data_IF_733200076970
#
_entry.id   IF_733200076970
#
_cell.length_a   1.000
_cell.length_b   1.000
_cell.length_c   1.000
_cell.angle_alpha   90.00
_cell.angle_beta   90.00
_cell.angle_gamma   90.00
#
_symmetry.space_group_name_H-M   'P 1'
#
loop_
_entity.id
_entity.type
_entity.pdbx_description
1 polymer ?
#
# COMPACT_ATOMS: atom_id res chain seq x y z
N UNK A 1 -14.92 -1.78 16.50
CA UNK A 1 -14.59 -0.38 16.02
C UNK A 1 -13.51 -0.82 14.43
N UNK A 2 -13.96 0.11 14.22
CA UNK A 2 -13.41 -0.55 12.55
C UNK A 2 -12.22 0.84 12.37
N UNK A 3 -11.02 0.73 12.24
CA UNK A 3 -10.25 2.10 12.05
C UNK A 3 -9.96 2.24 10.80
N UNK A 4 -10.25 3.52 10.47
CA UNK A 4 -10.40 3.95 9.47
C UNK A 4 -9.46 4.15 9.00
N UNK A 5 -8.41 4.31 8.01
CA UNK A 5 -7.26 4.25 7.38
C UNK A 5 -7.40 5.30 6.26
N UNK A 6 -7.35 6.09 6.08
CA UNK A 6 -7.04 7.38 5.38
C UNK A 6 -6.15 8.15 4.55
N UNK A 7 -6.08 8.50 3.13
CA UNK A 7 -4.56 8.89 2.65
C UNK A 7 -5.20 10.59 2.43
N UNK A 8 -3.98 11.38 3.28
CA UNK A 8 -4.18 12.15 2.81
C UNK A 8 -3.38 13.26 1.97
N UNK A 9 -3.70 14.36 1.22
CA UNK A 9 -3.02 15.20 0.29
C UNK A 9 -2.88 16.52 1.22
N UNK A 10 -1.53 17.15 1.27
CA UNK A 10 -1.40 18.78 1.44
C UNK A 10 -1.02 19.80 0.32
N UNK A 11 -1.16 20.61 0.32
CA UNK A 11 -0.24 21.24 -0.89
C UNK A 11 1.09 21.76 0.33
N UNK A 12 2.06 21.94 -0.50
CA UNK A 12 3.67 22.22 -0.46
C UNK A 12 3.66 23.35 -0.98
N UNK A 13 4.47 24.46 -0.56
CA UNK A 13 4.96 25.48 -0.77
C UNK A 13 6.46 25.65 -0.47
N UNK A 14 7.06 26.59 -1.50
CA UNK A 14 8.23 26.58 -1.67
C UNK A 14 9.14 27.33 -0.58
N UNK A 15 9.65 26.59 0.19
CA UNK A 15 10.10 27.54 1.61
C UNK A 15 9.17 27.23 3.02
N UNK A 16 8.22 26.54 3.12
CA UNK A 16 7.29 25.67 4.11
C UNK A 16 8.77 24.90 4.68
N UNK A 17 7.90 25.16 6.48
CA UNK A 17 8.73 24.12 7.22
C UNK A 17 7.92 23.32 8.07
N UNK A 18 6.72 23.43 7.46
CA UNK A 18 5.25 22.44 7.94
C UNK A 18 4.38 22.04 7.16
N UNK A 19 3.30 21.23 7.15
CA UNK A 19 2.28 21.13 6.76
C UNK A 19 1.85 22.74 7.04
N UNK A 20 0.20 22.83 6.19
CA UNK A 20 -0.06 24.26 6.00
C UNK A 20 -1.49 23.92 5.69
N UNK A 21 -2.59 24.53 6.53
CA UNK A 21 -4.04 24.22 5.91
C UNK A 21 -4.89 22.79 6.54
N UNK A 22 -6.04 22.73 5.86
CA UNK A 22 -6.46 21.40 6.46
C UNK A 22 -6.55 20.24 5.53
N UNK A 23 -5.93 20.04 4.73
CA UNK A 23 -5.51 19.00 3.46
C UNK A 23 -7.02 18.68 3.36
N UNK A 24 -6.68 17.41 2.81
CA UNK A 24 -7.59 17.10 1.64
C UNK A 24 -7.59 15.32 1.66
N UNK A 25 -8.79 14.59 1.93
CA UNK A 25 -8.52 13.26 2.44
C UNK A 25 -9.13 12.78 1.02
N UNK A 26 -8.37 11.69 0.97
CA UNK A 26 -8.61 10.73 -0.40
C UNK A 26 -9.83 9.43 -0.10
N UNK A 27 -10.84 9.98 0.79
CA UNK A 27 -11.78 9.22 1.17
C UNK A 27 -12.17 8.14 0.35
N UNK A 28 -12.43 8.33 -1.17
CA UNK A 28 -12.60 7.40 -1.70
C UNK A 28 -11.67 6.21 -2.53
N UNK A 29 -11.05 6.09 -2.10
CA UNK A 29 -9.37 5.06 -2.15
C UNK A 29 -9.94 3.93 -1.09
N UNK A 30 -10.43 2.74 -1.58
CA UNK A 30 -10.71 1.54 -0.42
C UNK A 30 -9.31 1.53 -0.49
N UNK A 31 -8.56 2.04 1.15
CA UNK A 31 -7.79 1.93 1.54
C UNK A 31 -7.04 0.56 2.61
N UNK A 32 -5.76 0.68 3.13
CA UNK A 32 -5.67 -0.53 3.91
C UNK A 32 -6.66 -0.60 5.03
N UNK A 33 -7.01 -2.12 4.88
CA UNK A 33 -7.98 -2.21 6.45
C UNK A 33 -7.60 -2.16 7.96
N UNK A 34 -6.01 -2.36 7.79
CA UNK A 34 -5.05 -2.91 8.99
C UNK A 34 -3.82 -2.36 8.90
N UNK A 35 -3.07 -2.23 10.15
CA UNK A 35 -1.72 -1.68 10.63
C UNK A 35 -0.88 -1.05 9.89
N UNK A 36 -0.78 -1.35 8.55
CA UNK A 36 0.52 -0.87 7.54
C UNK A 36 0.11 -0.88 5.98
N UNK A 37 0.03 0.70 5.90
CA UNK A 37 -0.10 1.19 4.66
C UNK A 37 1.35 1.48 3.85
N UNK A 38 1.60 0.75 3.07
CA UNK A 38 3.08 1.78 1.66
C UNK A 38 2.27 2.13 1.13
N UNK A 39 3.10 3.77 1.28
CA UNK A 39 3.02 4.53 -0.52
C UNK A 39 4.01 5.01 -0.86
N UNK A 40 3.87 4.44 -2.47
CA UNK A 40 5.48 5.49 -2.67
C UNK A 40 4.79 5.80 -4.44
N UNK A 41 5.35 7.27 -4.50
CA UNK A 41 5.03 7.79 -5.58
C UNK A 41 6.45 7.67 -6.61
N UNK A 42 6.73 6.71 -7.71
CA UNK A 42 7.84 7.46 -8.01
C UNK A 42 7.59 8.05 -9.22
N UNK A 43 6.30 8.57 -9.87
CA UNK A 43 6.20 10.07 -10.63
C UNK A 43 5.19 11.21 -10.13
N UNK A 44 4.66 12.46 -11.00
CA UNK A 44 4.01 13.12 -10.29
C UNK A 44 2.34 12.71 -10.71
N UNK A 45 2.29 11.33 -11.17
CA UNK A 45 0.69 10.91 -11.62
C UNK A 45 0.40 9.97 -11.00
N UNK A 46 1.16 8.94 -10.40
CA UNK A 46 1.08 8.07 -9.98
C UNK A 46 1.28 7.28 -8.50
N UNK A 47 0.66 6.42 -7.86
CA UNK A 47 0.84 6.34 -6.59
C UNK A 47 0.39 4.63 -6.19
N UNK A 48 1.45 4.05 -5.61
CA UNK A 48 1.20 2.73 -5.06
C UNK A 48 0.53 2.67 -4.18
N UNK A 49 -0.17 1.71 -3.19
CA UNK A 49 -0.49 1.49 -2.07
C UNK A 49 -0.52 0.32 -1.41
N UNK A 50 0.17 -0.19 -0.51
CA UNK A 50 0.29 -1.58 -0.41
C UNK A 50 -0.87 -2.06 0.33
N UNK A 51 -1.77 -2.89 0.22
CA UNK A 51 -3.18 -3.65 1.14
C UNK A 51 -2.71 -4.95 1.91
N UNK A 52 -2.47 -5.08 2.92
CA UNK A 52 -3.19 -6.32 3.49
C UNK A 52 -4.00 -6.89 3.35
N UNK A 53 -3.78 -8.48 3.62
CA UNK A 53 -4.97 -9.44 3.36
C UNK A 53 -6.17 -9.01 4.73
N UNK A 54 -7.24 -9.35 4.50
CA UNK A 54 -8.61 -9.24 5.86
C UNK A 54 -7.65 -10.45 6.90
N UNK A 55 -7.16 -10.97 6.48
CA UNK A 55 -6.99 -12.51 7.72
C UNK A 55 -5.65 -12.97 7.60
N UNK A 56 -5.09 -13.16 8.90
CA UNK A 56 -3.75 -13.95 9.41
C UNK A 56 -3.16 -14.95 8.59
N UNK A 57 -3.75 -15.64 8.13
CA UNK A 57 -3.81 -16.76 7.57
C UNK A 57 -4.69 -17.68 6.40
N UNK A 58 -5.46 -17.00 6.07
CA UNK A 58 -6.31 -17.78 4.92
C UNK A 58 -6.88 -16.32 4.05
N UNK A 59 -6.40 -16.33 2.88
CA UNK A 59 -6.37 -15.09 1.95
C UNK A 59 -6.97 -15.39 0.51
N UNK A 60 -7.77 -16.76 0.79
CA UNK A 60 -8.73 -17.38 -0.56
C UNK A 60 -10.23 -16.64 -0.92
N UNK A 61 -10.59 -16.17 0.22
CA UNK A 61 -11.65 -15.16 0.01
C UNK A 61 -11.45 -13.90 -0.03
N UNK A 62 -10.95 -13.43 -0.26
CA UNK A 62 -10.20 -11.80 -0.23
C UNK A 62 -10.38 -11.57 -2.12
N UNK A 63 -10.93 -9.67 -1.97
CA UNK A 63 -11.12 -9.02 -3.42
C UNK A 63 -9.87 -9.05 -3.72
N UNK A 64 -9.16 -8.85 -4.93
CA UNK A 64 -8.12 -8.35 -5.23
C UNK A 64 -7.34 -7.12 -5.19
N UNK A 65 -8.57 -6.39 -4.55
CA UNK A 65 -8.23 -5.16 -3.77
C UNK A 65 -6.94 -5.38 -2.72
N UNK A 66 -6.87 -6.76 -1.73
CA UNK A 66 -6.80 -7.09 -0.72
C UNK A 66 -5.46 -8.15 -0.73
N UNK A 67 -4.49 -8.34 -0.24
CA UNK A 67 -2.81 -9.01 -0.55
C UNK A 67 -2.29 -8.87 -1.76
N UNK A 68 -1.82 -7.21 -2.05
CA UNK A 68 -1.89 -6.14 -3.30
C UNK A 68 -1.13 -5.27 -3.04
N UNK A 69 -0.66 -4.59 -4.16
CA UNK A 69 -0.10 -3.47 -4.39
C UNK A 69 -1.35 -2.76 -5.41
N UNK A 70 -1.95 -1.82 -4.96
CA UNK A 70 -2.55 -0.96 -5.65
C UNK A 70 -1.73 0.11 -6.42
N UNK A 71 -2.67 0.37 -7.77
CA UNK A 71 -1.96 1.63 -8.44
C UNK A 71 -3.13 2.61 -8.47
N UNK A 72 -2.83 3.98 -8.44
CA UNK A 72 -4.04 4.95 -8.37
C UNK A 72 -3.85 6.51 -8.87
N UNK A 73 -4.32 7.06 -9.59
CA UNK A 73 -3.74 8.78 -9.62
C UNK A 73 -3.30 9.64 -8.10
N UNK A 74 -3.14 10.45 -8.46
CA UNK A 74 -2.54 11.34 -7.30
C UNK A 74 -3.75 12.15 -6.70
N UNK A 75 -4.52 12.08 -6.93
CA UNK A 75 -6.19 12.79 -6.70
C UNK A 75 -6.88 11.53 -6.06
N UNK A 76 -6.58 10.32 -5.91
CA UNK A 76 -7.62 8.96 -5.70
C UNK A 76 -8.29 8.43 -6.79
N UNK A 77 -8.06 9.09 -7.88
CA UNK A 77 -9.00 8.24 -9.27
C UNK A 77 -8.39 7.21 -9.90
N UNK A 78 -9.20 6.20 -10.60
CA UNK A 78 -8.56 5.43 -10.97
C UNK A 78 -7.62 4.05 -10.62
N UNK A 79 -7.97 3.68 -9.32
CA UNK A 79 -7.43 2.76 -8.28
C UNK A 79 -7.41 1.35 -9.08
N UNK A 80 -6.65 0.87 -9.17
CA UNK A 80 -6.69 -0.96 -9.96
C UNK A 80 -5.82 -1.49 -9.78
N UNK A 81 -5.88 -2.54 -9.43
CA UNK A 81 -4.50 -3.94 -8.86
C UNK A 81 -3.48 -4.03 -9.70
N UNK A 82 -1.87 -3.62 -9.32
CA UNK A 82 -0.73 -3.70 -9.97
C UNK A 82 -0.24 -5.12 -9.66
N UNK A 83 -0.41 -5.03 -8.83
CA UNK A 83 0.37 -7.10 -8.20
C UNK A 83 -0.43 -7.40 -7.13
N UNK A 84 -0.60 -8.82 -7.25
CA UNK A 84 -1.97 -9.44 -5.86
C UNK A 84 -0.87 -10.57 -6.01
N UNK A 85 -0.73 -10.86 -4.55
CA UNK A 85 -0.81 -12.41 -3.71
C UNK A 85 0.52 -12.02 -3.09
N UNK A 86 1.53 -10.85 -2.59
CA UNK A 86 1.59 -10.73 -1.36
C UNK A 86 0.90 -10.50 -0.43
N UNK A 87 0.80 -11.30 0.84
CA UNK A 87 -0.44 -11.34 1.69
C UNK A 87 -0.35 -9.84 2.41
N UNK A 88 0.95 -9.42 3.21
CA UNK A 88 0.53 -8.40 3.95
C UNK A 88 2.17 -7.37 3.36
N UNK A 89 1.85 -6.68 2.09
CA UNK A 89 2.97 -5.66 1.29
C UNK A 89 3.48 -4.19 2.62
N UNK A 90 4.46 -4.64 2.90
CA UNK A 90 5.14 -3.76 3.64
C UNK A 90 5.50 -2.41 3.15
N UNK A 91 6.19 -2.68 2.16
CA UNK A 91 7.25 -1.39 1.54
C UNK A 91 7.05 -2.10 -0.21
N UNK A 92 7.06 -0.84 -0.37
CA UNK A 92 7.34 -1.22 -2.29
C UNK A 92 8.73 -0.24 -2.41
N UNK A 93 9.98 -0.56 -3.52
CA UNK A 93 10.76 0.07 -3.78
C UNK A 93 11.34 -0.26 -5.38
N UNK A 94 11.53 0.79 -5.88
CA UNK A 94 12.02 0.56 -7.49
C UNK A 94 13.45 0.93 -8.05
N UNK A 95 13.70 0.03 -8.34
CA UNK A 95 15.77 0.20 -8.62
C UNK A 95 15.75 1.08 -9.66
N UNK A 96 16.38 2.53 -9.33
CA UNK A 96 16.06 3.20 -10.43
C UNK A 96 16.88 3.47 -11.83
N UNK A 97 17.36 1.86 -11.88
CA UNK A 97 18.59 1.72 -13.07
C UNK A 97 17.63 1.05 -13.74
N UNK A 98 17.17 0.20 -13.40
CA UNK A 98 16.71 -1.24 -14.27
C UNK A 98 15.13 -0.85 -14.13
N UNK A 99 14.64 -0.16 -13.42
CA UNK A 99 12.85 0.22 -12.82
C UNK A 99 12.43 -1.27 -12.90
N UNK A 100 13.08 -1.90 -11.78
CA UNK A 100 12.16 -3.29 -11.43
C UNK A 100 12.05 -2.75 -9.49
N UNK A 101 10.88 -3.56 -9.77
CA UNK A 101 10.16 -3.62 -8.29
C UNK A 101 10.50 -4.66 -7.68
N UNK A 102 11.15 -3.85 -6.02
CA UNK A 102 10.91 -4.61 -5.39
C UNK A 102 10.04 -4.59 -3.78
N UNK A 103 9.54 -5.59 -3.57
CA UNK A 103 8.84 -5.26 -2.64
C UNK A 103 8.98 -6.86 -1.39
N UNK A 104 8.38 -5.90 -0.03
CA UNK A 104 8.67 -6.75 1.05
C UNK A 104 7.39 -7.14 1.54
N UNK A 105 6.98 -8.80 1.71
CA UNK A 105 6.11 -8.92 2.37
C UNK A 105 6.14 -9.64 3.83
N UNK A 106 5.25 -9.49 4.41
CA UNK A 106 4.55 -9.87 5.38
C UNK A 106 4.10 -11.68 5.34
N UNK A 107 4.30 -12.67 5.88
CA UNK A 107 3.93 -13.38 5.50
C UNK A 107 2.84 -14.32 6.77
N UNK A 108 2.06 -14.97 6.33
CA UNK A 108 0.97 -15.87 7.48
C UNK A 108 2.05 -16.11 8.51
N UNK A 109 1.34 -15.65 9.93
CA UNK A 109 1.52 -16.16 10.61
C UNK A 109 0.80 -17.86 11.48
N UNK A 110 1.16 -18.09 12.75
CA UNK A 110 0.47 -19.16 13.21
C UNK A 110 0.65 -20.42 12.40
N UNK A 111 0.84 -20.85 11.40
CA UNK A 111 1.13 -21.95 10.61
C UNK A 111 1.92 -23.25 10.91
N UNK A 112 2.99 -22.83 11.55
CA UNK A 112 3.87 -23.79 11.99
C UNK A 112 5.23 -23.20 11.17
N UNK A 113 6.07 -24.04 11.52
CA UNK A 113 8.21 -23.28 11.07
C UNK A 113 8.39 -23.89 9.59
N UNK A 114 7.45 -24.77 9.02
CA UNK A 114 7.58 -25.63 7.12
C UNK A 114 7.49 -24.46 6.64
N UNK A 115 7.00 -23.44 6.47
CA UNK A 115 6.77 -22.06 5.73
C UNK A 115 7.43 -21.37 5.70
N UNK A 116 7.74 -20.54 4.45
CA UNK A 116 9.16 -19.90 3.78
C UNK A 116 8.81 -18.72 4.56
N UNK A 117 9.93 -18.05 5.04
CA UNK A 117 10.33 -17.13 6.14
C UNK A 117 9.93 -15.49 5.30
N UNK A 118 9.35 -14.58 5.67
CA UNK A 118 9.28 -13.06 4.75
C UNK A 118 10.01 -13.03 3.93
N UNK A 119 9.45 -12.41 2.52
CA UNK A 119 9.63 -12.70 1.30
C UNK A 119 10.19 -11.15 1.04
N UNK A 120 11.86 -10.95 0.59
CA UNK A 120 12.00 -9.90 -0.19
C UNK A 120 11.89 -10.58 -2.14
N UNK A 121 10.64 -9.61 -2.49
CA UNK A 121 10.52 -10.39 -4.01
C UNK A 121 10.72 -8.92 -4.81
#
# INVERSE_FOLDING_TARGET
>A
MLLIVSVWRYEWLNGSRSIQGEGESLDDLDSCDRWTCSLLSPTDQKMFTGHSSLTGHDDDDDPLSKASFQIVNLDGTNQSTFTFGPRNPTSLSIHPISEEFYIACQERDGIGDDLVSNFFT
#
